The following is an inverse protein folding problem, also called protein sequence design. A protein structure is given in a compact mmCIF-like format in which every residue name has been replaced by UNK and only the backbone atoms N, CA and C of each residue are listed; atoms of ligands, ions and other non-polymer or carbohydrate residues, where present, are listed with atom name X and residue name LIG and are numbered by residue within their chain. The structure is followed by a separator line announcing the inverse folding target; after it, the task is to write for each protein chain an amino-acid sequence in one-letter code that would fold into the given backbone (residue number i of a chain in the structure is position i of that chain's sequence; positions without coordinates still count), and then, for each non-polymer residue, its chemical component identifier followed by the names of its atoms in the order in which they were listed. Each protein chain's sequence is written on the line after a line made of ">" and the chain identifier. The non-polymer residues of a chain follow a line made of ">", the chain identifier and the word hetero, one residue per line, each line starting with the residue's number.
data_IF_986611362287
#
_entry.id   IF_986611362287
#
_cell.length_a   1.000
_cell.length_b   1.000
_cell.length_c   1.000
_cell.angle_alpha   90.00
_cell.angle_beta   90.00
_cell.angle_gamma   90.00
#
_symmetry.space_group_name_H-M   'P 1'
#
loop_
_entity.id
_entity.type
_entity.pdbx_description
1 polymer ?
#
# COMPACT_ATOMS: atom_id res chain seq x y z
N UNK A 1 -1.16 -15.90 24.75
CA UNK A 1 -0.98 -15.13 22.83
C UNK A 1 -0.87 -13.65 23.09
N UNK A 2 0.31 -13.64 22.42
CA UNK A 2 0.70 -12.03 22.18
C UNK A 2 0.17 -11.41 20.89
N UNK A 3 -0.93 -11.30 20.77
CA UNK A 3 -1.95 -10.52 19.62
C UNK A 3 -0.61 -9.73 19.06
N UNK A 4 0.15 -9.42 18.22
CA UNK A 4 0.81 -8.52 17.33
C UNK A 4 0.17 -7.83 16.87
N UNK A 5 0.20 -7.05 16.88
CA UNK A 5 -0.21 -5.38 16.85
C UNK A 5 -0.09 -5.25 15.46
N UNK A 6 -0.95 -5.27 14.61
CA UNK A 6 -1.11 -4.83 13.39
C UNK A 6 0.13 -3.54 13.12
N UNK A 7 0.91 -3.54 12.12
CA UNK A 7 1.52 -1.79 12.22
C UNK A 7 0.29 -1.39 11.39
N UNK A 8 -0.06 0.14 12.05
CA UNK A 8 -0.68 1.39 11.26
C UNK A 8 0.42 2.30 10.74
N UNK A 9 0.09 2.68 10.18
CA UNK A 9 0.60 4.38 9.34
C UNK A 9 0.97 5.56 10.62
N UNK A 10 1.86 6.05 10.22
CA UNK A 10 2.07 7.24 11.31
C UNK A 10 1.65 8.39 10.65
N UNK A 11 0.60 8.80 11.46
CA UNK A 11 -0.05 10.56 11.09
C UNK A 11 1.40 11.29 10.72
N UNK A 12 0.94 12.32 9.80
CA UNK A 12 1.92 13.31 9.78
C UNK A 12 2.52 14.44 10.77
N UNK A 13 3.37 14.76 10.91
CA UNK A 13 3.79 15.91 11.72
C UNK A 13 3.01 16.83 11.66
N UNK A 14 2.30 18.02 12.47
CA UNK A 14 1.41 18.87 11.70
C UNK A 14 2.81 20.37 10.91
N UNK A 15 3.44 20.05 10.78
CA UNK A 15 4.26 21.27 10.12
C UNK A 15 4.74 19.70 8.50
N UNK A 16 3.98 19.46 8.36
CA UNK A 16 4.44 18.00 6.70
C UNK A 16 3.12 18.47 6.47
N UNK A 17 2.78 18.36 5.13
CA UNK A 17 1.94 18.40 4.29
C UNK A 17 2.00 17.92 2.59
N UNK A 18 0.95 17.60 1.83
CA UNK A 18 1.23 17.47 0.65
C UNK A 18 2.08 16.18 0.44
N UNK A 19 1.74 15.31 1.70
CA UNK A 19 2.62 14.09 1.49
C UNK A 19 1.70 12.57 0.19
N UNK A 20 2.64 12.97 -0.70
CA UNK A 20 2.21 11.94 -2.16
C UNK A 20 2.91 10.78 -2.16
N UNK A 21 2.69 9.98 -2.13
CA UNK A 21 3.37 8.35 -2.53
C UNK A 21 2.57 7.64 -3.59
N UNK A 22 3.22 7.65 -4.35
CA UNK A 22 2.76 7.25 -5.57
C UNK A 22 3.53 6.47 -6.93
N UNK A 23 3.25 6.03 -7.71
CA UNK A 23 3.84 5.45 -8.35
C UNK A 23 3.78 6.70 -9.85
N UNK A 24 4.97 6.77 -10.67
CA UNK A 24 4.60 7.40 -11.63
C UNK A 24 3.93 7.32 -12.73
N UNK A 25 3.25 6.03 -13.14
CA UNK A 25 2.52 5.79 -13.56
C UNK A 25 0.83 5.70 -13.16
N UNK A 26 0.73 5.39 -12.07
CA UNK A 26 -0.78 5.29 -11.06
C UNK A 26 -1.06 6.59 -10.77
N UNK A 27 -2.54 6.77 -10.96
CA UNK A 27 -3.68 7.66 -10.89
C UNK A 27 -3.95 7.50 -9.21
N UNK A 28 -4.07 6.44 -8.50
CA UNK A 28 -4.21 6.17 -7.48
C UNK A 28 -3.08 6.31 -6.12
N UNK A 29 -3.32 6.72 -4.89
CA UNK A 29 -2.62 7.34 -4.21
C UNK A 29 -1.65 6.03 -3.45
N UNK A 30 -2.21 4.90 -3.36
CA UNK A 30 -1.40 4.09 -3.05
C UNK A 30 -0.77 3.14 -3.82
N UNK A 31 0.58 3.09 -2.85
CA UNK A 31 1.74 2.60 -3.68
C UNK A 31 1.34 1.30 -4.05
N UNK A 32 1.02 0.68 -5.26
CA UNK A 32 1.29 -0.40 -5.45
C UNK A 32 1.75 -0.59 -6.74
N UNK A 33 2.75 -1.30 -6.41
CA UNK A 33 4.20 -1.24 -7.80
C UNK A 33 4.37 -2.65 -8.10
N UNK A 34 4.58 -3.15 -8.92
CA UNK A 34 5.84 -4.12 -9.65
C UNK A 34 7.19 -4.03 -8.92
N UNK A 35 7.97 -5.22 -9.06
CA UNK A 35 9.25 -5.23 -8.35
C UNK A 35 9.62 -4.93 -9.80
N UNK A 36 10.60 -3.63 -9.11
CA UNK A 36 11.62 -3.01 -9.86
C UNK A 36 10.91 -2.05 -10.36
N UNK A 37 9.57 -1.66 -10.77
CA UNK A 37 9.17 -0.30 -11.04
C UNK A 37 9.41 0.61 -9.74
N UNK A 38 9.64 2.20 -10.26
CA UNK A 38 10.35 2.92 -10.04
C UNK A 38 8.40 3.82 -9.57
N UNK A 39 8.69 4.23 -8.21
CA UNK A 39 8.02 5.08 -7.37
C UNK A 39 8.99 6.05 -6.86
N UNK A 40 7.48 7.54 -6.38
CA UNK A 40 8.39 8.52 -6.09
C UNK A 40 7.08 8.94 -4.58
N UNK A 41 7.81 9.57 -3.52
CA UNK A 41 7.49 9.69 -2.05
C UNK A 41 7.75 11.68 -2.54
N UNK A 42 7.05 11.85 -2.01
CA UNK A 42 6.93 13.54 -2.11
C UNK A 42 6.00 14.33 -0.64
N UNK A 43 7.27 15.24 -0.27
CA UNK A 43 6.44 15.67 1.14
C UNK A 43 6.90 17.30 0.88
N UNK A 44 5.81 18.36 1.62
CA UNK A 44 6.07 19.36 1.56
C UNK A 44 6.57 19.66 3.79
N UNK A 45 7.57 20.29 3.96
CA UNK A 45 8.32 21.02 5.28
C UNK A 45 7.49 22.09 5.03
N UNK A 46 6.31 22.52 6.07
CA UNK A 46 5.90 23.86 6.24
C UNK A 46 6.88 25.04 6.93
N UNK A 47 7.94 24.20 7.38
CA UNK A 47 9.06 25.04 8.63
C UNK A 47 10.19 26.04 7.32
N UNK A 48 10.10 25.42 6.23
CA UNK A 48 11.06 25.98 5.02
C UNK A 48 12.28 25.95 5.39
N UNK A 49 13.05 25.55 6.17
CA UNK A 49 14.04 25.44 6.75
C UNK A 49 14.90 24.26 5.94
N UNK A 50 16.06 23.72 5.59
CA UNK A 50 16.52 22.92 4.99
C UNK A 50 16.94 21.82 6.09
N UNK A 51 16.09 21.35 6.40
CA UNK A 51 16.09 20.14 7.70
C UNK A 51 16.57 18.75 6.65
N UNK A 52 17.24 17.81 7.92
CA UNK A 52 17.63 16.42 7.57
C UNK A 52 16.74 15.48 7.63
N UNK A 53 16.07 14.64 6.74
CA UNK A 53 15.25 13.91 7.05
C UNK A 53 15.95 11.96 6.15
N UNK A 54 15.39 11.25 6.76
CA UNK A 54 16.24 9.72 6.75
C UNK A 54 14.91 9.24 6.72
N UNK A 55 15.12 8.35 5.31
CA UNK A 55 14.01 7.03 5.73
C UNK A 55 14.71 5.99 5.94
N UNK A 56 13.55 5.09 6.40
CA UNK A 56 13.29 3.45 6.69
C UNK A 56 12.78 2.51 6.01
N UNK A 57 13.43 1.49 5.32
CA UNK A 57 12.25 0.50 5.04
C UNK A 57 12.20 -0.57 5.78
N UNK A 58 10.96 -1.38 6.20
CA UNK A 58 10.15 -2.46 6.97
C UNK A 58 9.76 -3.35 6.35
N UNK A 59 9.69 -4.53 6.13
CA UNK A 59 8.82 -5.54 5.78
C UNK A 59 8.58 -6.24 6.65
N UNK A 60 7.13 -6.72 6.21
CA UNK A 60 6.01 -7.30 7.02
C UNK A 60 5.27 -8.14 6.20
N UNK A 61 4.64 -9.63 6.82
CA UNK A 61 4.34 -10.42 6.40
C UNK A 61 2.53 -9.96 5.63
N UNK A 62 1.90 -10.96 5.25
CA UNK A 62 1.05 -10.81 4.77
C UNK A 62 -0.71 -9.85 5.46
N UNK A 63 -0.70 -10.42 6.57
CA UNK A 63 -0.89 -9.53 7.53
C UNK A 63 -0.65 -8.02 8.27
N UNK A 64 0.41 -7.61 8.09
CA UNK A 64 0.92 -6.68 8.85
C UNK A 64 1.38 -6.95 9.90
N UNK A 65 1.94 -8.10 10.28
CA UNK A 65 2.45 -8.52 11.09
C UNK A 65 4.25 -8.37 10.82
N UNK A 66 5.14 -8.18 12.11
CA UNK A 66 6.40 -8.00 11.58
C UNK A 66 6.97 -9.39 11.24
N UNK A 67 8.05 -9.33 10.43
CA UNK A 67 8.23 -10.62 9.76
C UNK A 67 9.64 -10.84 10.64
N UNK A 68 10.19 -12.39 10.56
CA UNK A 68 11.47 -12.74 10.87
C UNK A 68 12.56 -12.72 10.09
N UNK A 69 12.12 -12.48 8.53
CA UNK A 69 13.31 -11.82 7.80
C UNK A 69 14.39 -10.95 8.10
N UNK A 70 15.69 -10.95 7.89
CA UNK A 70 16.63 -9.97 7.92
C UNK A 70 16.53 -9.02 6.86
N UNK A 71 17.02 -8.17 7.27
CA UNK A 71 17.09 -6.86 5.59
C UNK A 71 17.59 -7.36 4.37
N UNK A 72 18.74 -7.95 4.85
CA UNK A 72 19.58 -8.55 3.57
C UNK A 72 18.83 -9.73 2.72
N UNK A 73 17.24 -10.25 3.04
CA UNK A 73 16.69 -10.99 2.74
C UNK A 73 15.98 -10.49 1.57
N UNK A 74 15.16 -9.08 2.07
CA UNK A 74 14.28 -8.78 1.42
C UNK A 74 14.73 -7.13 0.84
N UNK A 75 15.99 -6.81 0.81
CA UNK A 75 16.42 -5.40 0.97
C UNK A 75 17.93 -5.36 0.39
N UNK A 76 18.41 -4.60 -0.66
CA UNK A 76 19.59 -4.26 -0.48
C UNK A 76 19.92 -3.02 -0.55
N UNK A 77 21.09 -2.55 0.35
CA UNK A 77 21.34 -1.66 0.80
C UNK A 77 21.38 -1.02 2.21
N UNK A 78 21.36 0.41 2.85
CA UNK A 78 21.66 0.65 3.94
C UNK A 78 20.39 1.06 4.49
N UNK A 79 20.14 0.96 5.56
CA UNK A 79 19.37 1.68 6.82
C UNK A 79 19.69 3.56 6.93
N UNK A 80 18.48 3.78 7.21
CA UNK A 80 18.57 5.25 7.76
C UNK A 80 19.53 6.26 6.48
N UNK A 81 18.97 6.01 5.58
CA UNK A 81 19.81 6.92 4.02
C UNK A 81 18.62 8.42 4.19
N UNK A 82 19.69 9.20 4.02
CA UNK A 82 19.34 10.58 4.08
C UNK A 82 18.18 10.94 2.45
N UNK A 83 17.48 12.12 2.65
CA UNK A 83 16.57 12.23 1.70
C UNK A 83 17.61 13.50 1.15
N UNK A 84 18.43 12.99 -0.34
CA UNK A 84 19.02 14.38 -0.44
C UNK A 84 18.24 15.40 -1.56
N UNK A 85 17.31 15.11 -2.09
CA UNK A 85 16.40 15.78 -3.39
C UNK A 85 15.88 16.79 -2.47
N UNK A 86 15.62 17.85 -2.19
CA UNK A 86 15.01 19.28 -1.87
C UNK A 86 14.45 20.83 -2.67
N UNK A 87 13.74 20.80 -2.58
CA UNK A 87 13.59 22.37 -2.89
C UNK A 87 12.95 23.06 -2.49
N UNK A 88 13.51 24.44 -2.15
CA UNK A 88 12.82 25.18 -1.13
C UNK A 88 11.81 26.38 -1.85
N UNK A 89 10.85 26.80 -1.61
CA UNK A 89 9.49 27.30 -1.99
C UNK A 89 10.80 28.84 -2.67
N UNK A 90 10.86 29.63 -3.06
CA UNK A 90 11.10 31.18 -3.56
C UNK A 90 9.33 31.67 -3.77
N UNK A 91 9.40 33.02 -3.16
CA UNK A 91 8.16 34.12 -3.34
C UNK A 91 6.89 33.27 -2.92
N UNK A 92 6.77 32.48 -2.42
CA UNK A 92 5.24 32.15 -1.97
C UNK A 92 4.85 32.76 -0.52
N UNK A 93 3.70 32.86 -0.27
CA UNK A 93 2.57 33.18 0.59
C UNK A 93 3.15 32.20 1.87
N UNK A 94 3.45 31.16 2.15
CA UNK A 94 3.55 30.53 2.95
C UNK A 94 4.81 29.66 2.28
N UNK A 95 6.06 29.79 3.11
CA UNK A 95 7.63 29.10 2.49
C UNK A 95 7.17 27.65 2.99
N UNK A 96 7.73 27.02 2.36
CA UNK A 96 7.93 25.42 2.54
C UNK A 96 9.61 25.26 1.86
N UNK A 97 9.88 23.46 2.16
CA UNK A 97 10.73 23.10 1.08
C UNK A 97 10.11 21.15 1.00
N UNK A 98 10.14 21.47 -0.15
CA UNK A 98 9.70 20.09 -1.13
C UNK A 98 10.80 19.11 -1.10
N UNK A 99 10.67 17.98 -0.77
CA UNK A 99 11.29 16.62 -0.46
C UNK A 99 10.80 15.70 -1.61
N UNK A 100 12.01 14.84 -1.96
CA UNK A 100 11.64 14.39 -3.08
C UNK A 100 12.62 13.09 -2.60
N UNK A 101 11.78 11.61 -2.66
CA UNK A 101 12.22 10.48 -2.54
C UNK A 101 12.07 8.99 -3.98
N UNK A 102 12.73 8.69 -4.66
CA UNK A 102 12.41 8.42 -5.88
C UNK A 102 13.13 6.77 -5.26
N UNK A 103 12.64 5.68 -5.01
CA UNK A 103 12.61 4.33 -4.76
C UNK A 103 11.97 3.24 -5.80
N UNK A 104 13.09 2.16 -6.24
CA UNK A 104 13.93 2.10 -5.64
C UNK A 104 15.08 2.86 -6.37
N UNK A 105 16.10 3.25 -5.70
CA UNK A 105 17.41 3.87 -6.09
C UNK A 105 18.73 3.28 -6.18
N UNK A 106 20.08 4.03 -6.07
CA UNK A 106 21.30 3.65 -5.88
C UNK A 106 21.80 2.30 -4.86
N UNK A 107 21.14 3.38 -3.44
CA UNK A 107 21.06 2.93 -1.91
C UNK A 107 20.35 1.93 -1.74
N UNK A 108 19.15 1.73 -2.62
CA UNK A 108 17.96 0.92 -1.66
C UNK A 108 17.29 0.12 -3.08
N UNK A 109 17.08 -1.21 -3.03
CA UNK A 109 16.77 -2.47 -4.00
C UNK A 109 15.89 -3.30 -3.26
N UNK A 110 14.75 -3.17 -3.89
CA UNK A 110 13.73 -4.16 -3.37
C UNK A 110 14.22 -5.50 -3.85
N UNK A 111 14.14 -6.80 -3.66
CA UNK A 111 14.68 -7.98 -3.92
C UNK A 111 13.25 -9.10 -3.73
N UNK A 112 12.27 -8.92 -2.81
CA UNK A 112 11.58 -9.28 -2.45
C UNK A 112 10.14 -9.03 -3.19
N UNK A 113 8.70 -9.31 -3.34
CA UNK A 113 7.15 -8.81 -3.32
C UNK A 113 6.97 -8.84 -2.05
N UNK A 114 5.92 -7.92 -1.97
CA UNK A 114 4.96 -8.04 -0.16
C UNK A 114 4.75 -6.74 0.21
N UNK A 115 4.89 -6.73 1.58
CA UNK A 115 4.24 -5.47 2.54
C UNK A 115 5.14 -4.56 2.70
N UNK A 116 5.09 -3.48 2.80
CA UNK A 116 6.41 -2.58 2.93
C UNK A 116 5.92 -1.21 3.77
N UNK A 117 6.61 -0.83 4.79
CA UNK A 117 6.99 0.13 5.04
C UNK A 117 7.47 1.36 4.87
N UNK A 118 7.28 2.47 4.49
CA UNK A 118 8.53 3.39 4.68
C UNK A 118 8.43 4.21 5.52
N UNK A 119 8.77 4.60 6.53
CA UNK A 119 9.51 5.79 7.98
C UNK A 119 10.23 6.83 7.11
N UNK A 120 9.67 8.06 7.55
CA UNK A 120 10.45 9.44 7.72
C UNK A 120 10.92 9.50 9.32
N UNK A 121 12.16 9.71 9.42
CA UNK A 121 12.84 10.39 10.98
C UNK A 121 13.36 12.13 10.14
N UNK A 122 13.54 12.49 11.86
CA UNK A 122 14.77 13.56 11.57
C UNK A 122 16.20 13.40 12.16
N UNK A 123 16.55 14.15 12.23
CA UNK A 123 18.31 14.35 12.83
C UNK A 123 17.72 13.94 13.95
N UNK A 124 17.07 13.88 14.82
CA UNK A 124 16.54 13.73 16.31
C UNK A 124 16.43 12.06 16.24
N UNK A 125 16.19 11.11 15.27
CA UNK A 125 15.52 10.06 15.19
C UNK A 125 14.47 10.14 15.90
N UNK A 126 13.53 11.14 15.55
CA UNK A 126 11.73 10.96 15.80
C UNK A 126 11.54 10.64 14.25
N UNK A 127 10.42 9.91 14.67
CA UNK A 127 9.30 9.41 13.40
C UNK A 127 8.74 10.62 12.91
N UNK A 128 8.92 11.01 11.99
CA UNK A 128 7.77 12.03 11.56
C UNK A 128 6.09 12.11 11.08
N UNK A 129 6.39 11.00 10.16
CA UNK A 129 5.38 9.83 9.96
C UNK A 129 5.96 8.60 8.48
N UNK A 130 5.04 7.55 8.44
CA UNK A 130 4.91 6.85 7.70
C UNK A 130 4.08 6.48 6.78
N UNK A 131 4.54 4.98 6.26
CA UNK A 131 3.44 5.43 4.75
C UNK A 131 3.42 3.78 4.31
N UNK A 132 2.64 2.76 4.53
CA UNK A 132 2.59 1.73 3.56
C UNK A 132 2.59 1.74 2.07
N UNK A 133 3.02 0.50 1.28
CA UNK A 133 3.49 0.27 0.20
C UNK A 133 3.85 -1.05 -0.23
N UNK A 134 3.27 -1.63 -1.23
CA UNK A 134 3.12 -3.22 -1.96
C UNK A 134 3.74 -3.10 -3.19
N UNK A 135 5.00 -4.03 -2.58
CA UNK A 135 5.76 -4.59 -4.03
C UNK A 135 4.87 -6.04 -4.31
N UNK A 136 4.63 -6.04 -5.83
CA UNK A 136 4.34 -6.89 -6.26
C UNK A 136 4.48 -7.68 -7.66
N UNK A 137 4.40 -9.33 -7.61
CA UNK A 137 4.70 -9.70 -8.79
C UNK A 137 3.58 -10.44 -9.66
N UNK A 138 3.72 -10.32 -10.74
CA UNK A 138 2.31 -10.77 -11.82
C UNK A 138 2.34 -12.63 -12.07
N UNK A 139 2.30 -13.09 -10.74
CA UNK A 139 2.42 -14.72 -10.68
C UNK A 139 1.03 -14.97 -10.56
N UNK A 140 -0.47 -14.24 -10.71
CA UNK A 140 -1.66 -14.84 -10.66
C UNK A 140 -2.37 -14.14 -11.17
N UNK A 141 -3.70 -14.13 -12.40
CA UNK A 141 -4.40 -13.47 -12.96
C UNK A 141 -5.82 -13.44 -12.11
N UNK A 142 -6.22 -12.11 -11.77
CA UNK A 142 -7.01 -11.93 -10.84
C UNK A 142 -8.26 -11.33 -11.98
N UNK A 143 -9.67 -11.83 -12.26
CA UNK A 143 -10.43 -11.72 -12.85
C UNK A 143 -11.90 -10.88 -11.58
N UNK A 144 -11.93 -9.61 -11.41
CA UNK A 144 -12.86 -9.25 -10.19
C UNK A 144 -13.93 -8.58 -11.14
N UNK A 145 -15.41 -8.70 -10.55
CA UNK A 145 -16.59 -8.12 -11.01
C UNK A 145 -17.54 -6.90 -9.78
N UNK A 146 -17.90 -6.15 -10.16
CA UNK A 146 -18.45 -5.30 -9.24
C UNK A 146 -20.36 -5.86 -9.24
N UNK A 147 -21.12 -6.13 -8.23
CA UNK A 147 -22.52 -6.56 -8.59
C UNK A 147 -23.30 -5.80 -7.24
N UNK A 148 -24.45 -5.77 -7.95
CA UNK A 148 -25.14 -5.24 -6.57
C UNK A 148 -25.38 -6.19 -5.77
N UNK A 149 -25.63 -6.04 -4.22
CA UNK A 149 -25.90 -7.54 -3.38
C UNK A 149 -27.37 -7.99 -3.82
N UNK A 150 -27.38 -9.30 -3.77
CA UNK A 150 -28.71 -9.79 -3.89
C UNK A 150 -29.60 -10.28 -2.63
N UNK A 151 -28.72 -10.09 -1.24
CA UNK A 151 -29.31 -9.91 -0.08
C UNK A 151 -30.31 -8.94 -0.11
N UNK A 152 -31.41 -9.19 0.21
CA UNK A 152 -32.50 -8.20 0.48
C UNK A 152 -32.33 -7.09 1.71
N UNK A 153 -31.47 -7.63 2.72
CA UNK A 153 -30.87 -6.38 3.55
C UNK A 153 -29.77 -5.21 2.86
N UNK A 154 -29.46 -5.60 2.16
CA UNK A 154 -27.88 -5.00 1.43
C UNK A 154 -28.36 -4.79 0.29
N UNK A 155 -29.57 -5.10 -0.54
CA UNK A 155 -29.83 -4.67 -2.08
C UNK A 155 -30.06 -3.29 -2.57
N UNK A 156 -30.32 -2.00 -1.60
CA UNK A 156 -30.58 -0.80 -2.02
C UNK A 156 -28.68 0.02 -1.59
N UNK A 157 -28.11 -0.90 -0.80
CA UNK A 157 -26.89 0.12 -0.22
C UNK A 157 -25.64 -0.42 -0.36
N UNK A 158 -25.28 -1.49 -0.79
CA UNK A 158 -24.16 -2.39 -0.89
C UNK A 158 -23.99 -3.09 -2.51
N UNK A 159 -22.61 -2.66 -2.28
CA UNK A 159 -22.20 -3.60 -4.08
C UNK A 159 -21.22 -4.22 -3.09
N UNK A 160 -21.68 -5.78 -4.04
CA UNK A 160 -20.38 -7.10 -3.57
C UNK A 160 -19.45 -7.43 -4.93
N UNK A 161 -18.15 -7.70 -4.69
CA UNK A 161 -17.34 -8.34 -5.30
C UNK A 161 -17.28 -9.31 -5.70
N UNK A 162 -17.39 -10.18 -6.68
CA UNK A 162 -17.10 -11.88 -7.42
C UNK A 162 -15.92 -11.49 -7.93
N UNK A 163 -14.87 -12.40 -7.12
CA UNK A 163 -13.56 -12.46 -7.89
C UNK A 163 -13.35 -13.82 -7.92
N UNK A 164 -12.44 -14.12 -9.51
CA UNK A 164 -11.54 -15.56 -9.45
C UNK A 164 -9.82 -15.20 -9.73
N UNK A 165 -9.34 -16.47 -8.77
CA UNK A 165 -7.85 -16.04 -9.13
C UNK A 165 -7.34 -17.62 -9.92
N UNK A 166 -6.61 -16.92 -10.87
CA UNK A 166 -6.05 -17.94 -11.93
C UNK A 166 -4.81 -18.07 -11.91
N UNK A 167 -4.23 -19.16 -11.61
CA UNK A 167 -2.56 -19.43 -11.58
C UNK A 167 -1.86 -19.34 -12.45
N UNK A 168 -0.95 -18.52 -13.31
CA UNK A 168 -0.44 -19.04 -14.58
C UNK A 168 -0.23 -19.79 -15.09
N UNK A 169 -0.65 -20.18 -16.38
CA UNK A 169 -0.74 -21.45 -17.23
C UNK A 169 0.24 -22.29 -16.60
N UNK A 170 0.18 -23.75 -16.59
CA UNK A 170 1.45 -24.94 -15.68
C UNK A 170 1.83 -24.72 -14.60
N UNK A 171 1.15 -23.81 -13.61
CA UNK A 171 1.35 -23.42 -12.44
C UNK A 171 0.31 -23.61 -11.43
N UNK A 172 0.38 -24.16 -10.30
CA UNK A 172 -0.16 -24.42 -9.15
C UNK A 172 -0.42 -23.86 -7.81
N UNK A 173 -1.55 -23.17 -7.62
CA UNK A 173 -1.01 -22.82 -6.11
C UNK A 173 -1.13 -23.82 -5.25
N UNK A 174 -0.31 -23.97 -4.15
CA UNK A 174 -0.09 -25.53 -3.06
C UNK A 174 -0.88 -24.61 -2.29
N UNK A 175 -1.80 -25.82 -2.00
CA UNK A 175 -2.78 -25.41 -0.56
C UNK A 175 -3.40 -24.06 -0.56
N UNK A 176 -4.31 -24.04 -1.66
CA UNK A 176 -4.69 -22.03 -1.94
C UNK A 176 -5.72 -22.27 -0.68
N UNK A 177 -6.31 -23.00 0.06
CA UNK A 177 -7.32 -22.57 1.25
C UNK A 177 -6.39 -21.92 2.29
N UNK A 178 -5.02 -22.21 2.69
CA UNK A 178 -4.15 -21.90 3.67
C UNK A 178 -3.15 -20.80 3.45
N UNK A 179 -2.90 -20.73 2.59
CA UNK A 179 -1.34 -19.90 1.98
C UNK A 179 -1.94 -19.15 0.95
N UNK A 180 -3.39 -19.20 0.54
CA UNK A 180 -4.16 -17.89 -0.37
C UNK A 180 -4.51 -17.20 0.69
N UNK A 181 -4.18 -16.07 0.67
CA UNK A 181 -4.45 -14.50 1.44
C UNK A 181 -5.06 -13.44 0.28
N UNK A 182 -6.58 -12.73 0.77
CA UNK A 182 -6.89 -12.17 -0.05
C UNK A 182 -7.03 -10.56 0.92
N UNK A 183 -6.55 -9.95 0.09
CA UNK A 183 -7.37 -8.39 0.47
C UNK A 183 -8.40 -7.84 -0.52
N UNK A 184 -9.18 -6.92 -0.09
CA UNK A 184 -10.33 -6.19 -1.23
C UNK A 184 -10.44 -4.81 -0.29
N UNK A 185 -9.70 -4.05 -1.27
CA UNK A 185 -9.73 -2.22 -0.77
C UNK A 185 -10.90 -1.42 -1.79
N UNK A 186 -11.82 -0.91 -0.85
CA UNK A 186 -12.50 -0.28 -1.68
C UNK A 186 -12.00 1.47 -1.23
N UNK A 187 -11.64 2.12 -2.55
CA UNK A 187 -11.40 3.55 -2.94
C UNK A 187 -9.75 3.56 -1.56
N UNK A 188 -8.57 2.28 -1.97
CA UNK A 188 -7.57 2.30 -1.04
C UNK A 188 -7.78 2.55 -0.03
N UNK A 189 -8.35 2.40 1.22
CA UNK A 189 -8.61 2.32 2.16
C UNK A 189 -8.43 1.20 2.99
N UNK A 190 -7.56 1.17 3.95
CA UNK A 190 -6.92 -0.30 4.71
C UNK A 190 -8.25 0.09 5.91
N UNK A 191 -9.00 1.01 6.40
CA UNK A 191 -9.36 0.87 7.37
C UNK A 191 -10.95 -0.15 7.19
N UNK A 192 -11.33 -0.20 6.12
CA UNK A 192 -12.18 -0.98 5.45
C UNK A 192 -11.74 -2.20 4.60
N UNK A 193 -10.64 -2.68 4.95
CA UNK A 193 -10.10 -3.47 3.77
C UNK A 193 -10.64 -4.91 4.07
N UNK A 194 -11.34 -5.80 3.37
CA UNK A 194 -11.59 -7.36 3.40
C UNK A 194 -10.56 -7.92 3.41
N UNK A 195 -10.25 -9.02 4.33
CA UNK A 195 -8.93 -10.08 4.44
C UNK A 195 -9.76 -11.03 4.33
N UNK A 196 -8.56 -12.11 4.14
CA UNK A 196 -8.78 -13.51 4.13
C UNK A 196 -9.95 -14.27 4.09
N UNK A 197 -10.28 -13.68 3.02
CA UNK A 197 -11.67 -14.73 2.63
C UNK A 197 -11.55 -15.75 1.71
N UNK A 198 -11.56 -16.95 2.40
CA UNK A 198 -11.53 -18.49 1.50
C UNK A 198 -12.00 -18.46 0.41
N UNK A 199 -11.59 -18.93 -0.55
CA UNK A 199 -12.82 -19.69 -2.14
C UNK A 199 -13.18 -20.64 -1.31
N UNK A 200 -14.78 -20.31 -2.44
CA UNK A 200 -15.90 -20.85 -1.96
C UNK A 200 -16.34 -21.97 -3.40
N UNK A 201 -15.47 -22.22 -4.39
CA UNK A 201 -15.52 -22.87 -4.98
C UNK A 201 -13.93 -23.44 -5.64
N UNK A 202 -13.55 -24.57 -6.39
CA UNK A 202 -12.52 -24.87 -6.67
C UNK A 202 -12.72 -25.66 -8.36
N UNK A 203 -12.20 -24.72 -9.27
CA UNK A 203 -12.59 -25.10 -10.73
C UNK A 203 -11.11 -25.41 -10.99
N UNK A 204 -10.56 -26.96 -11.00
CA UNK A 204 -8.99 -26.71 -11.16
C UNK A 204 -8.36 -26.31 -10.84
N UNK A 205 -7.82 -25.49 -11.07
CA UNK A 205 -6.79 -24.53 -10.35
C UNK A 205 -6.91 -23.25 -10.11
N UNK A 206 -8.74 -23.08 -10.48
CA UNK A 206 -9.22 -21.79 -10.12
C UNK A 206 -9.80 -21.41 -9.05
N UNK A 207 -9.16 -20.74 -8.23
CA UNK A 207 -10.07 -20.54 -7.22
C UNK A 207 -11.30 -19.16 -7.52
N UNK A 208 -12.57 -19.28 -6.68
CA UNK A 208 -13.64 -18.34 -6.88
C UNK A 208 -14.39 -18.64 -5.72
N UNK A 209 -14.60 -17.11 -5.68
CA UNK A 209 -15.01 -16.05 -4.58
C UNK A 209 -16.33 -15.30 -4.97
N UNK A 210 -17.35 -16.48 -5.05
CA UNK A 210 -19.41 -15.66 -5.00
C UNK A 210 -19.89 -15.10 -3.76
N UNK A 211 -18.79 -14.69 -2.97
CA UNK A 211 -19.61 -13.75 -1.88
C UNK A 211 -20.39 -12.75 -2.04
N UNK A 212 -21.81 -12.89 -1.58
CA UNK A 212 -23.42 -11.45 -1.84
C UNK A 212 -22.59 -10.69 -0.21
N UNK A 213 -22.08 -11.33 0.69
CA UNK A 213 -22.13 -10.78 2.23
C UNK A 213 -20.64 -10.27 2.54
N UNK A 214 -19.89 -11.47 2.46
CA UNK A 214 -18.37 -11.53 2.99
C UNK A 214 -17.52 -10.25 2.10
N UNK A 215 -18.13 -10.16 0.88
CA UNK A 215 -17.46 -9.02 0.16
C UNK A 215 -18.02 -7.44 -0.41
N UNK A 216 -19.07 -7.64 0.68
CA UNK A 216 -19.78 -6.33 0.53
C UNK A 216 -19.07 -5.09 1.34
N UNK A 217 -19.29 -4.00 0.40
CA UNK A 217 -19.16 -2.44 0.67
C UNK A 217 -20.11 -1.78 0.57
N UNK A 218 -20.78 -1.01 1.56
CA UNK A 218 -21.44 0.26 1.28
C UNK A 218 -21.40 1.32 0.42
N UNK A 219 -22.36 1.32 -0.67
CA UNK A 219 -21.84 2.44 -1.33
C UNK A 219 -22.21 4.03 -1.04
N UNK A 220 -21.88 4.65 -1.60
CA UNK A 220 -21.73 6.01 -1.46
C UNK A 220 -20.72 6.49 -0.83
N UNK A 221 -19.77 5.77 -0.66
CA UNK A 221 -17.98 6.14 -0.35
C UNK A 221 -17.53 7.15 -1.68
N UNK A 222 -17.74 7.26 -2.40
CA UNK A 222 -17.08 7.75 -3.25
C UNK A 222 -15.88 9.05 -3.21
N UNK A 223 -14.94 9.00 -3.95
CA UNK A 223 -14.01 10.37 -4.22
C UNK A 223 -14.77 11.12 -4.72
N UNK A 224 -14.61 12.45 -3.81
CA UNK A 224 -15.30 13.62 -4.44
C UNK A 224 -13.80 14.64 -4.85
N UNK A 225 -13.65 14.50 -6.09
CA UNK A 225 -12.12 15.31 -6.82
C UNK A 225 -12.78 16.69 -6.90
N UNK A 226 -11.84 17.52 -6.46
CA UNK A 226 -12.03 18.72 -6.94
C UNK A 226 -10.64 19.03 -7.24
N UNK A 227 -10.92 20.37 -8.26
CA UNK A 227 -9.93 20.97 -9.76
C UNK A 227 -10.25 21.77 -9.32
N UNK A 228 -9.04 23.29 -8.89
CA UNK A 228 -8.83 24.16 -8.64
C UNK A 228 -8.19 25.18 -10.14
N UNK A 229 -8.40 24.11 -11.77
CA UNK A 229 -7.99 25.05 -12.43
C UNK A 229 -9.22 26.11 -12.59
#
# INVERSE_FOLDING_TARGET
>A
MIFGQTVQETNDASFIKSVVFKSKNDKFQLPIVALGEVFELSFDDLNADERNYYYRIKYFNHDWTPTSLFQSEFMRGFDNIRIENYRTSFNTLQPFTNYKLKLPNEETKFLLSGNYILEVYNDDDILIFSRRFLIYENKVDVGAAVYRSRDLTFYQTHQCIQFSINPEAGKFLRDPENLVHTVILQNEQWNSAITDIKPQYFNGNRLEYRYQKKTGFEGGNEYLFFDTK
#
